data_IF_449089259357
#
_entry.id   IF_449089259357
#
_cell.length_a   1.000
_cell.length_b   1.000
_cell.length_c   1.000
_cell.angle_alpha   90.00
_cell.angle_beta   90.00
_cell.angle_gamma   90.00
#
_symmetry.space_group_name_H-M   'P 1'
#
loop_
_entity.id
_entity.type
_entity.pdbx_description
1 polymer ?
#
# COMPACT_ATOMS: atom_id res chain seq x y z
N UNK A 1 11.83 -11.12 -16.14
CA UNK A 1 11.50 -10.37 -15.04
C UNK A 1 12.62 -9.84 -14.51
N UNK A 2 12.12 -8.38 -14.86
CA UNK A 2 12.70 -7.32 -13.89
C UNK A 2 13.13 -7.39 -12.42
N UNK A 3 13.82 -7.27 -11.93
CA UNK A 3 14.32 -7.41 -10.25
C UNK A 3 13.85 -5.94 -10.22
N UNK A 4 13.06 -5.94 -8.93
CA UNK A 4 12.60 -4.45 -8.26
C UNK A 4 13.25 -4.66 -7.09
N UNK A 5 13.17 -3.37 -6.20
CA UNK A 5 13.63 -3.56 -4.58
C UNK A 5 11.85 -3.47 -4.02
N UNK A 6 11.86 -4.39 -3.18
CA UNK A 6 10.79 -4.61 -2.26
C UNK A 6 10.58 -3.67 -1.00
N UNK A 7 9.97 -2.87 -0.98
CA UNK A 7 9.37 -1.98 0.04
C UNK A 7 8.62 -2.56 1.11
N UNK A 8 8.70 -2.02 2.29
CA UNK A 8 7.59 -2.34 2.98
C UNK A 8 7.96 -2.05 4.35
N UNK A 9 6.16 -1.44 5.12
CA UNK A 9 6.16 -0.36 5.50
C UNK A 9 4.60 -0.86 6.39
N UNK A 10 5.35 -0.29 7.94
CA UNK A 10 3.97 -0.66 9.02
C UNK A 10 3.22 0.50 9.19
N UNK A 11 2.15 0.90 8.96
CA UNK A 11 0.70 1.53 9.11
C UNK A 11 0.30 1.53 10.43
N UNK A 12 0.12 2.50 11.10
CA UNK A 12 -1.01 2.23 12.28
C UNK A 12 -1.66 3.36 12.33
N UNK A 13 -1.79 4.30 11.53
CA UNK A 13 -2.47 5.43 11.48
C UNK A 13 -2.89 5.48 9.88
N UNK A 14 -4.15 6.53 9.59
CA UNK A 14 -4.85 7.16 8.43
C UNK A 14 -3.38 7.99 8.00
N UNK A 15 -3.07 7.03 6.44
CA UNK A 15 -1.66 7.53 6.03
C UNK A 15 -1.94 7.75 4.19
N UNK A 16 -1.96 8.75 4.03
CA UNK A 16 -1.40 8.88 2.47
C UNK A 16 -0.15 8.76 2.14
N UNK A 17 0.19 8.11 1.19
CA UNK A 17 1.65 7.89 0.55
C UNK A 17 1.19 8.32 -0.84
N UNK A 18 2.86 9.11 -1.50
CA UNK A 18 3.07 9.46 -2.35
C UNK A 18 4.06 8.52 -3.24
N UNK A 19 3.48 7.62 -4.06
CA UNK A 19 4.25 6.82 -4.62
C UNK A 19 5.16 7.53 -5.74
N UNK A 20 4.66 8.77 -6.45
CA UNK A 20 5.49 9.42 -7.37
C UNK A 20 7.02 10.04 -6.89
N UNK A 21 6.87 10.47 -5.72
CA UNK A 21 8.23 10.96 -4.75
C UNK A 21 9.01 9.63 -4.22
N UNK A 22 7.68 9.04 -2.56
CA UNK A 22 8.82 7.82 -2.83
C UNK A 22 9.73 7.16 -3.43
N UNK A 23 8.96 7.00 -5.03
CA UNK A 23 9.93 5.76 -5.51
C UNK A 23 10.73 6.80 -6.70
N UNK A 24 11.00 7.80 -6.77
CA UNK A 24 11.50 8.92 -7.42
C UNK A 24 10.94 8.62 -8.92
N UNK A 25 9.97 9.09 -8.78
CA UNK A 25 9.01 8.84 -10.14
C UNK A 25 9.33 7.72 -11.27
N UNK A 26 9.58 6.21 -10.40
CA UNK A 26 9.40 4.80 -11.02
C UNK A 26 8.48 4.19 -10.62
N UNK A 27 7.48 4.60 -9.81
CA UNK A 27 6.47 4.31 -9.38
C UNK A 27 6.29 2.72 -8.73
N UNK A 28 5.45 2.51 -7.89
CA UNK A 28 4.69 0.79 -7.45
C UNK A 28 4.15 0.08 -8.25
N UNK A 29 4.86 -0.87 -8.41
CA UNK A 29 4.44 -2.66 -8.77
C UNK A 29 4.31 -3.17 -7.68
N UNK A 30 2.98 -4.34 -7.96
CA UNK A 30 2.96 -5.24 -6.98
C UNK A 30 2.59 -4.44 -5.99
N UNK A 31 1.61 -4.17 -5.67
CA UNK A 31 1.16 -3.57 -4.02
C UNK A 31 0.09 -4.66 -3.72
N UNK A 32 0.70 -5.01 -1.78
CA UNK A 32 0.15 -5.93 -1.39
C UNK A 32 0.04 -5.29 -0.13
N UNK A 33 -1.20 -5.48 0.72
CA UNK A 33 -1.84 -4.59 2.11
C UNK A 33 -2.18 -5.94 2.93
N UNK A 34 -1.71 -5.88 3.40
CA UNK A 34 -2.02 -7.07 5.15
C UNK A 34 -2.81 -6.73 6.24
N UNK A 35 -3.89 -6.75 6.52
CA UNK A 35 -4.55 -5.91 7.49
C UNK A 35 -4.17 -7.12 9.13
N UNK A 36 -2.98 -6.83 9.92
CA UNK A 36 -2.80 -7.38 10.90
C UNK A 36 -3.22 -6.83 12.22
N UNK A 37 -4.10 -5.74 11.93
CA UNK A 37 -4.84 -5.41 12.86
C UNK A 37 -5.94 -5.89 14.04
N UNK A 38 -6.64 -4.89 14.40
CA UNK A 38 -7.95 -5.53 14.71
C UNK A 38 -9.05 -4.46 14.31
N UNK A 39 -9.25 -3.51 13.45
CA UNK A 39 -10.46 -2.90 12.77
C UNK A 39 -10.17 -2.91 11.56
N UNK A 40 -11.42 -2.50 10.32
CA UNK A 40 -11.48 -2.77 9.26
C UNK A 40 -10.28 -1.59 8.51
N UNK A 41 -9.65 -2.10 7.58
CA UNK A 41 -8.75 -0.66 6.65
C UNK A 41 -9.46 -0.66 5.79
N UNK A 42 -9.49 0.52 4.89
CA UNK A 42 -9.92 1.68 4.26
C UNK A 42 -8.95 2.11 3.01
N UNK A 43 -8.88 1.43 1.76
CA UNK A 43 -8.32 2.08 0.50
C UNK A 43 -9.52 3.20 0.37
N UNK A 44 -9.08 4.78 0.24
CA UNK A 44 -9.58 5.30 -0.10
C UNK A 44 -9.75 5.86 -1.81
N UNK A 45 -9.31 4.66 -2.83
CA UNK A 45 -9.83 4.77 -4.32
C UNK A 45 -11.72 5.42 -4.24
N UNK A 46 -11.67 5.56 -5.34
CA UNK A 46 -13.10 5.63 -5.87
C UNK A 46 -14.26 5.14 -5.33
N UNK A 47 -13.97 3.70 -5.18
CA UNK A 47 -14.91 2.17 -4.68
C UNK A 47 -14.85 2.30 -2.92
N UNK A 48 -13.94 2.86 -2.13
CA UNK A 48 -13.50 2.53 -0.89
C UNK A 48 -13.27 1.45 -0.25
N UNK A 49 -12.72 0.59 -0.81
CA UNK A 49 -12.29 -1.05 -0.81
C UNK A 49 -11.93 -1.16 0.78
N UNK A 50 -12.65 -2.04 1.35
CA UNK A 50 -12.56 -2.32 2.59
C UNK A 50 -12.01 -4.35 3.17
N UNK A 51 -10.87 -3.56 3.72
CA UNK A 51 -10.24 -5.08 4.31
C UNK A 51 -10.09 -5.22 6.18
N UNK A 52 -10.56 -6.42 6.02
CA UNK A 52 -11.32 -7.18 7.09
C UNK A 52 -9.82 -7.29 7.77
N UNK A 53 -9.62 -7.55 9.29
CA UNK A 53 -8.61 -7.84 10.10
C UNK A 53 -8.56 -9.68 9.27
N UNK A 54 -6.95 -9.18 9.53
CA UNK A 54 -6.93 -10.90 9.08
C UNK A 54 -6.93 -11.04 7.17
N UNK A 55 -7.39 -10.21 6.89
CA UNK A 55 -7.49 -10.31 5.03
C UNK A 55 -6.26 -9.23 4.62
N UNK A 56 -6.27 -10.06 3.18
CA UNK A 56 -5.16 -9.05 2.43
C UNK A 56 -6.10 -8.71 1.11
N UNK A 57 -5.11 -6.99 0.77
CA UNK A 57 -5.63 -7.31 -0.60
C UNK A 57 -4.29 -7.15 -0.93
N UNK A 58 -4.18 -7.51 -3.03
CA UNK A 58 -3.40 -7.54 -3.63
C UNK A 58 -3.98 -7.01 -4.81
N UNK A 59 -2.83 -6.22 -5.39
CA UNK A 59 -2.86 -5.46 -6.81
C UNK A 59 -1.75 -5.84 -7.76
N UNK A 60 -1.97 -6.60 -8.71
CA UNK A 60 -0.52 -6.53 -9.82
C UNK A 60 -0.73 -5.86 -11.07
N UNK A 61 0.17 -4.94 -11.11
CA UNK A 61 0.04 -4.37 -12.53
C UNK A 61 1.17 -4.57 -13.43
N UNK A 62 1.42 -4.93 -14.88
CA UNK A 62 2.06 -4.90 -15.26
C UNK A 62 2.91 -3.15 -15.70
N UNK A 63 2.20 -2.43 -15.63
CA UNK A 63 2.34 -1.02 -15.20
C UNK A 63 2.57 -0.64 -14.26
N UNK A 64 3.70 0.02 -13.40
CA UNK A 64 4.14 0.67 -11.94
C UNK A 64 3.32 2.01 -11.80
N UNK A 65 2.11 1.82 -10.52
CA UNK A 65 1.57 3.02 -9.96
C UNK A 65 1.85 3.88 -9.83
N UNK A 66 1.53 5.12 -10.39
CA UNK A 66 2.70 6.54 -10.26
C UNK A 66 1.28 7.32 -9.32
N UNK A 67 0.56 7.11 -8.22
CA UNK A 67 -0.09 8.03 -7.41
C UNK A 67 0.42 8.74 -6.47
N UNK A 68 -0.17 9.99 -6.37
CA UNK A 68 0.08 11.16 -5.89
C UNK A 68 -0.17 11.23 -3.81
N UNK A 69 -1.45 10.71 -4.04
CA UNK A 69 -2.38 10.77 -2.74
C UNK A 69 -2.77 8.88 -2.95
N UNK A 70 -2.31 7.99 -2.56
CA UNK A 70 -3.00 6.73 -2.40
C UNK A 70 -3.18 6.89 -0.48
N UNK A 71 -4.52 6.93 -0.04
CA UNK A 71 -4.98 6.87 1.00
C UNK A 71 -5.30 5.57 1.30
N UNK A 72 -4.99 5.43 3.14
CA UNK A 72 -5.49 4.15 3.73
C UNK A 72 -6.02 4.84 5.12
N UNK A 73 -6.90 4.40 5.41
CA UNK A 73 -7.87 5.04 6.73
C UNK A 73 -8.14 3.45 7.24
N UNK A 74 -8.25 3.87 8.63
CA UNK A 74 -8.86 2.74 9.52
C UNK A 74 -10.29 3.21 9.89
N UNK A 75 -11.15 1.76 9.99
CA UNK A 75 -12.45 2.38 10.79
C UNK A 75 -11.89 2.22 12.56
N UNK A 76 -11.32 3.51 13.09
CA UNK A 76 -10.91 3.11 14.27
C UNK A 76 -12.18 2.94 15.50
N UNK A 77 -11.61 2.04 16.01
CA UNK A 77 -12.49 1.52 17.30
C UNK A 77 -11.83 1.58 18.86
N UNK A 78 -12.54 2.11 19.63
CA UNK A 78 -12.01 2.30 21.13
C UNK A 78 -11.11 1.05 21.56
N UNK A 79 -9.92 1.24 22.27
CA UNK A 79 -9.49 -0.06 22.74
C UNK A 79 -8.73 -1.26 21.41
N UNK A 80 -9.29 -0.64 20.10
CA UNK A 80 -8.49 -1.71 19.26
C UNK A 80 -7.28 -0.92 18.51
N UNK A 81 -6.24 -1.74 18.14
CA UNK A 81 -5.10 -1.81 17.60
C UNK A 81 -5.72 -1.63 16.32
N UNK A 82 -5.16 -0.69 15.53
CA UNK A 82 -4.82 -0.39 13.68
C UNK A 82 -3.85 -1.10 13.28
N UNK A 83 -3.12 -1.67 12.38
CA UNK A 83 -2.23 -2.43 12.27
C UNK A 83 -2.57 -2.61 10.51
N UNK A 84 -1.33 -2.65 9.70
CA UNK A 84 -1.53 -3.26 8.45
C UNK A 84 -0.11 -3.52 8.07
N UNK A 85 0.17 -3.86 6.98
CA UNK A 85 1.63 -3.89 6.33
C UNK A 85 1.73 -3.81 4.91
N UNK A 86 1.98 -2.96 4.55
CA UNK A 86 1.79 -2.36 3.12
C UNK A 86 3.36 -2.73 2.25
N UNK A 87 3.45 -3.76 1.59
CA UNK A 87 4.63 -4.25 0.76
C UNK A 87 4.15 -3.81 -0.65
N UNK A 88 5.04 -3.14 -1.38
CA UNK A 88 5.32 -2.95 -2.96
C UNK A 88 6.86 -3.07 -3.51
N UNK A 89 6.67 -3.35 -4.86
CA UNK A 89 7.99 -3.45 -5.72
C UNK A 89 7.72 -2.20 -6.32
N UNK A 90 9.81 -1.31 -6.22
CA UNK A 90 9.77 -0.38 -7.36
C UNK A 90 11.03 -0.78 -8.24
N UNK A 91 10.08 -0.88 -9.43
CA UNK A 91 11.10 -1.64 -10.70
C UNK A 91 12.61 -0.76 -10.63
N UNK A 92 13.72 -1.26 -10.78
CA UNK A 92 14.90 -0.84 -10.65
C UNK A 92 15.05 -0.81 -12.70
N UNK A 93 15.30 0.19 -12.76
CA UNK A 93 16.04 1.07 -14.44
C UNK A 93 17.43 0.03 -14.63
N UNK A 94 17.07 -0.66 -15.46
CA UNK A 94 19.12 -0.97 -15.64
C UNK A 94 19.34 0.18 -16.45
N UNK A 95 20.67 1.16 -16.18
CA UNK A 95 21.26 1.49 -17.27
C UNK A 95 21.40 1.30 -18.18
N UNK A 96 20.66 1.51 -19.39
CA UNK A 96 20.83 1.39 -20.89
C UNK A 96 22.04 2.09 -21.39
#
# INVERSE_FOLDING_TARGET
MTKGLLNRIRITNDTVFNFFEDTKGEGAAGISIYNDGQTTLIIDDGTNEEIAPGQYFFVENDIPIINTSFRIRFKKEVGKANNAIMSYIVPIKQAT
#
